data_IF_081199638601
#
_entry.id   IF_081199638601
#
_cell.length_a   1.000
_cell.length_b   1.000
_cell.length_c   1.000
_cell.angle_alpha   90.00
_cell.angle_beta   90.00
_cell.angle_gamma   90.00
#
_symmetry.space_group_name_H-M   'P 1'
#
loop_
_entity.id
_entity.type
_entity.pdbx_description
1 polymer ?
#
# COMPACT_ATOMS: atom_id res chain seq x y z
N UNK A 1 3.10 -28.99 47.57
CA UNK A 1 1.59 -28.36 46.81
C UNK A 1 2.77 -27.87 45.59
N UNK A 2 3.96 -27.74 44.98
CA UNK A 2 4.25 -27.28 44.04
C UNK A 2 4.16 -28.97 43.33
N UNK A 3 4.16 -29.90 43.58
CA UNK A 3 4.28 -30.61 42.35
C UNK A 3 3.10 -31.06 41.71
N UNK A 4 2.29 -30.96 41.95
CA UNK A 4 1.01 -31.44 41.41
C UNK A 4 0.30 -30.41 40.24
N UNK A 5 0.82 -28.81 40.93
CA UNK A 5 0.53 -27.78 39.90
C UNK A 5 1.13 -27.97 38.66
N UNK A 6 2.41 -28.59 38.46
CA UNK A 6 3.45 -28.29 37.47
C UNK A 6 3.30 -29.88 36.19
N UNK A 7 2.01 -31.17 37.03
CA UNK A 7 1.57 -32.21 36.30
C UNK A 7 0.30 -31.89 35.69
N UNK A 8 -0.05 -30.58 36.12
CA UNK A 8 -1.48 -30.43 35.49
C UNK A 8 -1.27 -29.69 34.47
N UNK A 9 -0.23 -28.72 34.52
CA UNK A 9 0.26 -27.28 33.45
C UNK A 9 1.02 -28.27 32.15
N UNK A 10 1.34 -29.25 32.18
CA UNK A 10 2.05 -29.97 31.32
C UNK A 10 0.90 -31.03 30.59
N UNK A 11 0.15 -31.53 31.75
CA UNK A 11 -0.78 -32.36 31.08
C UNK A 11 -1.90 -31.37 29.86
N UNK A 12 -2.07 -30.11 30.83
CA UNK A 12 -2.91 -29.44 29.75
C UNK A 12 -2.54 -29.07 28.50
N UNK A 13 -1.27 -28.49 28.58
CA UNK A 13 -0.27 -27.93 27.16
C UNK A 13 0.00 -29.16 26.43
N UNK A 14 0.45 -30.69 26.71
CA UNK A 14 -0.11 -31.44 25.97
C UNK A 14 -1.57 -32.05 25.42
N UNK A 15 -2.12 -31.70 26.02
CA UNK A 15 -3.72 -32.13 25.24
C UNK A 15 -3.89 -31.00 24.19
N UNK A 16 -3.38 -29.81 24.90
CA UNK A 16 -3.65 -28.50 23.99
C UNK A 16 -2.82 -28.54 22.52
N UNK A 17 -1.87 -29.01 22.44
CA UNK A 17 -0.70 -29.44 21.23
C UNK A 17 -1.05 -30.52 20.56
N UNK A 18 -2.03 -31.67 20.62
CA UNK A 18 -2.71 -32.72 20.63
C UNK A 18 -3.90 -32.70 19.60
N UNK A 19 -4.88 -31.34 19.95
CA UNK A 19 -6.19 -30.93 19.62
C UNK A 19 -5.65 -30.21 18.37
N UNK A 20 -4.19 -29.72 17.83
CA UNK A 20 -4.06 -28.71 16.98
C UNK A 20 -3.56 -29.29 15.65
N UNK A 21 -4.00 -30.92 15.47
CA UNK A 21 -3.26 -31.70 14.21
C UNK A 21 -3.97 -32.88 13.82
N UNK A 22 -5.21 -32.21 13.48
CA UNK A 22 -6.14 -33.09 12.93
C UNK A 22 -5.98 -33.07 10.99
N UNK A 23 -4.95 -32.14 10.51
CA UNK A 23 -4.59 -32.25 9.46
C UNK A 23 -3.49 -32.36 8.82
N UNK A 24 -2.02 -33.14 9.61
CA UNK A 24 -0.98 -33.43 9.00
C UNK A 24 -1.09 -34.73 8.69
N UNK A 25 -0.98 -35.09 7.90
CA UNK A 25 -0.84 -36.13 7.00
C UNK A 25 0.28 -37.67 6.54
N UNK A 26 0.83 -36.94 7.49
CA UNK A 26 2.07 -37.89 7.75
C UNK A 26 2.29 -38.89 9.12
N UNK A 27 1.75 -40.33 9.12
CA UNK A 27 2.17 -40.94 10.70
C UNK A 27 3.55 -40.95 11.14
N UNK A 28 4.23 -41.22 10.40
CA UNK A 28 5.83 -41.76 10.58
C UNK A 28 6.40 -40.87 11.45
N UNK A 29 6.66 -39.81 11.29
CA UNK A 29 7.22 -38.18 12.64
C UNK A 29 6.56 -38.63 13.64
N UNK A 30 5.58 -38.77 14.17
CA UNK A 30 4.99 -38.84 15.42
C UNK A 30 5.96 -39.83 16.04
N UNK A 31 6.08 -41.03 16.45
CA UNK A 31 6.59 -41.50 17.33
C UNK A 31 8.02 -41.23 18.12
N UNK A 32 8.86 -40.53 16.45
CA UNK A 32 10.18 -40.30 17.40
C UNK A 32 10.33 -38.81 17.87
N UNK A 33 9.60 -38.31 17.60
CA UNK A 33 9.27 -36.83 18.50
C UNK A 33 8.72 -36.58 19.65
N UNK A 34 7.41 -37.56 20.37
CA UNK A 34 7.20 -38.01 21.73
C UNK A 34 8.45 -38.47 22.64
N UNK A 35 9.39 -39.16 22.01
CA UNK A 35 10.17 -39.93 22.69
C UNK A 35 11.14 -38.89 23.00
N UNK A 36 11.70 -38.09 21.89
CA UNK A 36 12.62 -37.17 22.20
C UNK A 36 12.72 -35.85 23.12
N UNK A 37 10.96 -35.57 23.42
CA UNK A 37 10.52 -34.59 24.20
C UNK A 37 10.27 -34.82 25.56
N UNK A 38 10.92 -36.07 25.93
CA UNK A 38 10.59 -36.30 27.36
C UNK A 38 12.38 -35.76 27.88
N UNK A 39 13.38 -36.13 27.35
CA UNK A 39 14.21 -36.26 27.91
C UNK A 39 15.34 -34.68 27.81
N UNK A 40 14.98 -34.04 27.01
CA UNK A 40 15.82 -32.66 26.67
C UNK A 40 14.97 -31.44 26.05
N UNK A 41 13.51 -31.14 26.57
CA UNK A 41 12.65 -29.74 26.10
C UNK A 41 13.46 -28.52 25.72
N UNK A 42 14.53 -28.32 26.10
CA UNK A 42 15.37 -27.18 25.32
C UNK A 42 15.88 -27.73 24.32
N UNK A 43 16.06 -28.99 23.83
CA UNK A 43 16.62 -29.22 22.25
C UNK A 43 15.14 -29.11 21.43
N UNK A 44 14.22 -29.53 21.44
CA UNK A 44 12.68 -29.38 21.16
C UNK A 44 12.23 -28.47 20.76
N UNK A 45 12.60 -27.12 21.72
CA UNK A 45 12.53 -25.93 21.37
C UNK A 45 13.25 -25.23 20.26
N UNK A 46 14.59 -25.58 20.33
CA UNK A 46 15.61 -24.89 19.41
C UNK A 46 15.23 -26.11 18.01
N UNK A 47 15.05 -26.62 18.15
CA UNK A 47 14.33 -27.50 16.69
C UNK A 47 13.25 -26.71 16.36
N UNK A 48 12.10 -26.34 17.14
CA UNK A 48 10.56 -25.91 16.86
C UNK A 48 10.91 -24.83 16.33
N UNK A 49 12.10 -24.11 17.12
CA UNK A 49 12.39 -22.44 16.84
C UNK A 49 12.94 -22.47 15.37
N UNK A 50 13.96 -23.64 15.13
CA UNK A 50 14.60 -23.34 13.87
C UNK A 50 13.75 -23.66 13.02
N UNK A 51 12.89 -24.66 12.93
CA UNK A 51 11.70 -25.12 11.84
C UNK A 51 10.31 -23.81 11.84
N UNK A 52 10.41 -22.45 12.69
CA UNK A 52 9.68 -21.15 12.53
C UNK A 52 10.19 -20.64 11.68
N UNK A 53 11.00 -20.87 11.32
CA UNK A 53 12.34 -19.78 9.98
C UNK A 53 11.50 -19.69 8.75
N UNK A 54 10.83 -21.07 8.40
CA UNK A 54 10.15 -21.88 7.45
C UNK A 54 9.05 -21.97 6.64
N UNK A 55 7.96 -20.94 7.57
CA UNK A 55 6.84 -20.74 7.27
C UNK A 55 6.54 -19.24 6.72
N UNK A 56 7.37 -18.64 6.01
CA UNK A 56 7.27 -17.23 5.22
C UNK A 56 6.98 -17.70 3.59
N UNK A 57 5.78 -17.75 3.03
CA UNK A 57 5.72 -17.75 1.32
C UNK A 57 6.25 -16.18 1.64
N UNK A 58 7.47 -15.77 1.30
CA UNK A 58 8.22 -15.02 0.85
C UNK A 58 7.61 -15.15 -0.44
N UNK A 59 6.18 -14.37 -0.78
CA UNK A 59 6.26 -13.75 -2.31
C UNK A 59 6.85 -12.86 -2.72
N UNK A 60 8.04 -13.17 -3.62
CA UNK A 60 8.77 -12.02 -4.48
C UNK A 60 7.75 -11.37 -5.27
N UNK A 61 6.89 -10.61 -4.60
CA UNK A 61 6.25 -9.26 -5.15
C UNK A 61 7.32 -8.77 -5.93
N UNK A 62 6.77 -7.87 -7.59
CA UNK A 62 7.08 -7.09 -7.98
C UNK A 62 7.33 -5.87 -7.01
N UNK A 63 8.31 -5.50 -7.52
CA UNK A 63 8.63 -4.04 -6.87
C UNK A 63 8.86 -3.16 -7.52
N UNK A 64 9.47 -1.71 -7.64
CA UNK A 64 10.13 -0.74 -8.19
C UNK A 64 11.25 -0.86 -7.65
N UNK A 65 12.55 -0.77 -8.81
CA UNK A 65 13.35 -0.73 -9.34
C UNK A 65 14.12 0.31 -9.01
N UNK A 66 15.53 0.69 -8.55
CA UNK A 66 16.34 2.71 -8.13
C UNK A 66 16.06 2.87 -10.08
N UNK A 67 16.18 2.69 -11.02
CA UNK A 67 15.36 3.29 -12.20
C UNK A 67 13.94 3.69 -12.21
N UNK A 68 13.00 2.65 -11.99
CA UNK A 68 11.79 3.11 -12.17
C UNK A 68 11.89 4.20 -10.82
N UNK A 69 11.95 4.27 -9.73
CA UNK A 69 11.96 5.59 -8.75
C UNK A 69 12.43 6.50 -9.27
N UNK A 70 13.71 6.60 -9.90
CA UNK A 70 14.47 7.64 -10.56
C UNK A 70 13.54 8.16 -11.78
N UNK A 71 13.00 7.59 -12.64
CA UNK A 71 11.80 7.92 -13.69
C UNK A 71 10.47 8.38 -12.93
N UNK A 72 10.03 8.04 -11.88
CA UNK A 72 9.08 8.56 -11.43
C UNK A 72 8.97 9.95 -10.78
N UNK A 73 10.11 9.57 -10.35
CA UNK A 73 11.17 11.34 -9.36
C UNK A 73 10.72 12.24 -10.64
N UNK A 74 11.04 11.90 -11.99
CA UNK A 74 11.76 13.15 -12.79
C UNK A 74 10.16 13.11 -13.15
N UNK A 75 9.51 12.50 -13.68
CA UNK A 75 7.73 12.42 -14.01
C UNK A 75 6.66 13.84 -12.72
N UNK A 76 7.67 13.45 -11.53
CA UNK A 76 7.12 14.16 -10.10
C UNK A 76 7.44 15.32 -10.59
N UNK A 77 8.53 15.59 -10.92
CA UNK A 77 9.08 17.03 -10.90
C UNK A 77 8.76 18.01 -11.84
N UNK A 78 8.48 17.20 -13.18
CA UNK A 78 7.83 17.88 -14.26
C UNK A 78 6.47 18.26 -14.33
N UNK A 79 5.57 17.23 -13.91
CA UNK A 79 4.33 17.40 -13.31
C UNK A 79 4.00 18.59 -12.27
N UNK A 80 4.65 18.86 -11.62
CA UNK A 80 4.93 20.05 -10.35
C UNK A 80 5.19 21.29 -11.35
N UNK A 81 5.96 21.25 -12.15
CA UNK A 81 6.53 22.51 -13.41
C UNK A 81 4.98 23.07 -13.75
N UNK A 82 4.44 21.90 -14.37
CA UNK A 82 3.07 22.24 -15.46
C UNK A 82 1.36 22.76 -14.56
N UNK A 83 1.05 22.13 -13.04
CA UNK A 83 0.15 22.39 -12.57
C UNK A 83 0.05 24.02 -11.71
N UNK A 84 -0.79 24.59 -11.73
CA UNK A 84 -0.87 25.74 -11.36
C UNK A 84 -1.80 25.66 -9.94
N UNK A 85 -1.67 26.55 -9.04
CA UNK A 85 -2.24 26.30 -7.86
C UNK A 85 -3.74 26.66 -7.64
N UNK A 86 -4.44 25.91 -6.72
CA UNK A 86 -5.92 25.91 -6.74
C UNK A 86 -5.73 27.04 -5.75
N UNK A 87 -4.81 27.06 -4.65
CA UNK A 87 -5.09 27.55 -3.47
C UNK A 87 -4.13 28.97 -3.19
N UNK A 88 -3.18 28.86 -4.22
CA UNK A 88 -1.82 30.21 -3.65
C UNK A 88 -1.71 30.95 -4.62
N UNK A 89 -1.60 32.11 -4.25
CA UNK A 89 -1.42 33.07 -5.04
C UNK A 89 0.26 33.58 -4.48
N UNK A 90 0.49 34.61 -5.10
CA UNK A 90 1.80 35.93 -4.74
C UNK A 90 1.27 37.00 -5.34
N UNK A 91 1.01 38.36 -4.75
CA UNK A 91 0.65 38.77 -4.89
C UNK A 91 -0.12 39.49 -6.04
N UNK A 92 -1.69 38.53 -5.90
CA UNK A 92 -2.40 38.19 -6.61
C UNK A 92 -2.23 37.83 -7.59
N UNK A 93 -1.27 37.43 -7.88
CA UNK A 93 -1.02 36.49 -9.19
C UNK A 93 -1.49 34.62 -8.69
N UNK A 94 -1.31 34.20 -9.67
CA UNK A 94 -1.34 32.45 -9.67
C UNK A 94 -0.10 31.85 -9.75
N UNK A 95 0.55 31.21 -8.52
CA UNK A 95 1.53 30.72 -8.68
C UNK A 95 1.43 29.07 -8.69
N UNK A 96 2.67 28.63 -9.06
CA UNK A 96 2.59 26.65 -9.27
C UNK A 96 2.30 26.05 -7.96
N UNK A 97 2.08 25.23 -8.24
CA UNK A 97 1.60 24.49 -6.94
C UNK A 97 3.01 23.70 -6.06
N UNK A 98 3.18 23.83 -4.66
CA UNK A 98 4.23 22.67 -4.23
C UNK A 98 4.13 21.69 -3.37
N UNK A 99 4.58 20.51 -3.62
CA UNK A 99 4.08 19.56 -2.80
C UNK A 99 4.93 18.74 -2.24
N UNK A 100 4.34 18.01 -1.32
CA UNK A 100 4.82 16.73 -0.54
C UNK A 100 4.39 15.74 -1.55
N UNK A 101 5.26 14.65 -2.24
CA UNK A 101 5.33 13.39 -2.55
C UNK A 101 6.08 12.38 -2.17
N UNK A 102 5.48 10.98 -2.12
CA UNK A 102 5.81 9.76 -1.63
C UNK A 102 5.92 8.60 -2.92
N UNK A 103 6.55 7.95 -3.23
CA UNK A 103 7.06 7.13 -3.99
C UNK A 103 6.69 5.38 -2.88
N UNK A 104 5.83 4.56 -3.31
CA UNK A 104 5.80 3.80 -1.94
C UNK A 104 5.86 2.22 -2.65
N UNK A 105 7.07 1.62 -2.75
CA UNK A 105 7.74 0.10 -3.44
C UNK A 105 7.02 -0.48 -2.73
N UNK A 106 6.19 -1.60 -3.69
CA UNK A 106 5.16 -2.83 -3.01
C UNK A 106 6.40 -3.62 -1.57
N UNK A 107 7.37 -3.92 -2.16
CA UNK A 107 7.79 -5.31 -1.33
C UNK A 107 7.67 -4.63 0.03
N UNK A 108 8.23 -2.72 0.15
CA UNK A 108 8.15 -2.67 1.68
C UNK A 108 7.36 -1.42 1.82
N UNK A 109 6.07 -1.20 1.45
CA UNK A 109 5.24 0.04 1.95
C UNK A 109 5.73 1.05 2.85
N UNK A 110 6.59 0.44 3.98
CA UNK A 110 7.40 1.57 4.95
C UNK A 110 8.56 1.65 4.64
N UNK A 111 9.30 1.53 3.86
CA UNK A 111 10.71 2.27 2.96
C UNK A 111 10.00 2.89 1.90
N UNK A 112 9.53 3.94 2.14
CA UNK A 112 8.86 4.31 0.80
C UNK A 112 10.30 5.86 0.41
N UNK A 113 10.22 6.00 -0.34
CA UNK A 113 11.17 7.65 -0.75
C UNK A 113 9.78 8.84 -0.98
N UNK A 114 10.45 9.64 -0.53
CA UNK A 114 9.42 11.09 -0.14
C UNK A 114 10.29 12.56 -0.78
N UNK A 115 9.87 12.68 -1.60
CA UNK A 115 10.43 14.05 -1.93
C UNK A 115 9.29 15.66 -1.98
N UNK A 116 10.27 15.68 -0.54
CA UNK A 116 9.92 17.38 0.26
C UNK A 116 9.81 18.52 -0.19
N UNK A 117 8.84 19.51 -0.53
CA UNK A 117 8.69 20.49 -0.67
C UNK A 117 9.33 20.54 -2.23
N UNK A 118 8.77 19.93 -3.84
CA UNK A 118 8.45 19.92 -4.84
C UNK A 118 8.26 21.26 -5.31
N UNK A 119 8.64 21.87 -5.87
CA UNK A 119 8.28 23.05 -6.78
C UNK A 119 7.99 24.56 -5.86
N UNK A 120 8.96 24.12 -4.59
CA UNK A 120 9.02 25.66 -3.60
C UNK A 120 10.05 26.55 -4.12
N UNK A 121 9.87 27.47 -3.72
CA UNK A 121 10.49 28.88 -3.64
C UNK A 121 11.52 29.11 -2.87
N UNK A 122 12.28 30.12 -2.52
CA UNK A 122 13.31 30.80 -1.48
C UNK A 122 12.44 30.71 -0.07
N UNK A 123 11.11 31.47 -0.06
CA UNK A 123 10.35 31.39 1.30
C UNK A 123 8.92 30.74 1.25
N UNK A 124 8.60 29.77 0.18
CA UNK A 124 7.54 28.82 0.48
C UNK A 124 7.68 27.31 0.38
N UNK A 125 7.15 26.83 0.86
CA UNK A 125 7.06 25.43 1.21
C UNK A 125 5.66 24.27 1.15
N UNK A 126 5.66 23.25 1.09
CA UNK A 126 3.83 22.44 0.70
C UNK A 126 3.71 22.69 2.52
N UNK A 127 2.82 22.46 2.55
CA UNK A 127 2.12 22.45 4.11
C UNK A 127 2.41 21.08 4.65
N UNK A 128 2.84 21.30 5.81
CA UNK A 128 3.57 20.76 6.56
C UNK A 128 2.58 19.03 6.54
N UNK A 129 1.50 19.24 6.94
CA UNK A 129 0.64 18.23 7.21
C UNK A 129 0.30 17.32 5.69
N UNK A 130 0.40 17.96 4.47
CA UNK A 130 0.67 17.18 3.34
C UNK A 130 1.82 15.87 3.09
N UNK A 131 2.65 15.92 3.98
CA UNK A 131 3.57 14.91 3.88
C UNK A 131 2.98 13.76 4.55
N UNK A 132 2.15 13.39 5.65
CA UNK A 132 1.19 12.39 6.00
C UNK A 132 0.36 12.17 5.38
N UNK A 133 -0.26 13.04 4.50
CA UNK A 133 -1.18 12.87 3.66
C UNK A 133 -1.14 12.32 2.58
N UNK A 134 0.17 12.40 1.30
CA UNK A 134 1.03 12.13 0.83
C UNK A 134 0.99 10.58 1.18
N UNK A 135 1.87 10.25 2.03
CA UNK A 135 2.10 8.64 2.54
C UNK A 135 0.83 8.05 2.99
N UNK A 136 -0.42 8.51 3.12
CA UNK A 136 -1.71 8.00 3.59
C UNK A 136 -2.64 7.62 1.92
N UNK A 137 -2.26 8.60 0.84
CA UNK A 137 -2.71 8.48 -0.50
C UNK A 137 -1.85 7.40 -1.44
N UNK A 138 -0.63 7.37 -1.16
CA UNK A 138 0.61 6.63 -1.27
C UNK A 138 -0.23 4.95 -1.09
N UNK A 139 -0.32 4.97 0.36
CA UNK A 139 -1.11 3.68 1.22
C UNK A 139 -2.20 3.05 0.66
N UNK A 140 -3.08 4.11 -0.03
CA UNK A 140 -4.57 4.11 0.05
C UNK A 140 -4.39 3.17 -1.50
N UNK A 141 -3.99 3.25 -2.59
CA UNK A 141 -3.72 3.43 -3.89
C UNK A 141 -2.81 1.69 -3.91
N UNK A 142 -1.70 1.39 -3.19
CA UNK A 142 -1.49 0.34 -3.07
C UNK A 142 -1.64 -0.61 -2.34
N UNK A 143 -2.30 -0.08 -1.55
CA UNK A 143 -3.22 -1.30 -0.21
C UNK A 143 -4.38 -2.20 -0.80
N UNK A 144 -5.35 -0.92 -1.82
CA UNK A 144 -6.64 -1.76 -2.22
C UNK A 144 -6.26 -2.10 -4.26
N UNK A 145 -4.86 -2.17 -4.52
CA UNK A 145 -4.48 -2.70 -5.56
C UNK A 145 -4.28 -3.88 -5.50
N UNK A 146 -4.19 -4.84 -6.71
CA UNK A 146 -3.36 -5.59 -7.10
C UNK A 146 -3.00 -6.09 -8.52
N UNK A 147 -2.44 -7.42 -9.07
CA UNK A 147 -2.49 -7.75 -10.41
C UNK A 147 -3.60 -7.80 -11.41
N UNK A 148 -4.63 -7.21 -10.50
CA UNK A 148 -6.14 -7.48 -11.66
C UNK A 148 -6.70 -6.41 -11.09
N UNK A 149 -6.75 -5.13 -10.21
CA UNK A 149 -7.82 -4.35 -10.00
C UNK A 149 -6.99 -3.26 -9.33
N UNK A 150 -7.12 -1.85 -9.96
CA UNK A 150 -6.72 -0.68 -9.78
C UNK A 150 -7.31 0.19 -9.07
N UNK A 151 -7.11 0.32 -8.00
CA UNK A 151 -7.67 1.46 -7.37
C UNK A 151 -6.70 2.83 -6.58
N UNK A 152 -7.35 4.18 -7.43
CA UNK A 152 -6.76 5.44 -6.71
C UNK A 152 -7.52 5.44 -5.27
N UNK A 153 -6.69 6.34 -4.46
CA UNK A 153 -7.13 7.16 -3.48
C UNK A 153 -8.59 7.72 -3.52
N UNK A 154 -8.60 8.00 -4.80
CA UNK A 154 -10.08 8.83 -4.86
C UNK A 154 -11.39 8.24 -5.52
N UNK A 155 -10.75 6.67 -5.69
CA UNK A 155 -11.84 5.57 -6.53
C UNK A 155 -12.25 5.38 -5.02
N UNK A 156 -11.57 4.86 -4.07
CA UNK A 156 -11.82 4.36 -2.54
C UNK A 156 -12.43 5.98 -1.84
N UNK A 157 -12.19 6.60 -2.28
CA UNK A 157 -13.36 7.96 -1.77
C UNK A 157 -14.45 7.56 -2.44
N UNK A 158 -14.63 7.76 -3.38
CA UNK A 158 -16.07 6.87 -4.08
C UNK A 158 -16.81 6.09 -3.40
N UNK A 159 -16.25 4.81 -2.99
CA UNK A 159 -16.71 3.79 -2.25
C UNK A 159 -16.92 3.85 -0.97
N UNK A 160 -16.08 4.68 -0.47
CA UNK A 160 -16.28 5.34 1.06
C UNK A 160 -17.09 6.69 1.08
N UNK A 161 -17.52 7.14 0.24
CA UNK A 161 -19.08 8.29 0.39
C UNK A 161 -19.97 7.37 1.45
N UNK A 162 -20.77 8.69 1.89
CA UNK A 162 -21.98 7.60 2.52
C UNK A 162 -23.15 7.31 1.60
N UNK A 163 -23.44 6.21 1.61
CA UNK A 163 -24.52 5.05 1.35
C UNK A 163 -23.61 4.30 0.11
N UNK A 164 -22.27 4.34 0.03
CA UNK A 164 -21.14 3.36 -0.49
C UNK A 164 -21.23 2.15 -0.41
N UNK A 165 -20.25 1.65 -0.85
CA UNK A 165 -20.04 0.09 -0.43
C UNK A 165 -18.83 0.27 0.66
N UNK A 166 -18.21 0.92 0.84
CA UNK A 166 -17.02 0.88 2.02
C UNK A 166 -16.86 1.79 3.07
N UNK A 167 -18.24 2.38 3.49
CA UNK A 167 -18.45 3.63 4.20
C UNK A 167 -17.44 3.02 5.87
N UNK A 168 -16.82 4.55 6.08
CA UNK A 168 -15.65 4.63 7.66
C UNK A 168 -14.55 4.04 6.84
N UNK A 169 -13.71 4.04 5.76
CA UNK A 169 -12.70 2.79 5.75
C UNK A 169 -11.64 3.58 6.04
N UNK A 170 -11.78 4.85 6.00
CA UNK A 170 -10.56 5.93 6.29
C UNK A 170 -10.07 5.38 8.20
N UNK A 171 -11.45 5.27 8.76
CA UNK A 171 -11.15 4.84 9.90
C UNK A 171 -10.10 3.60 10.49
N UNK A 172 -9.73 2.53 8.93
CA UNK A 172 -8.59 1.77 8.99
C UNK A 172 -7.83 1.85 8.86
N UNK A 173 -6.81 0.81 8.98
CA UNK A 173 -5.04 0.56 8.77
C UNK A 173 -3.96 1.96 9.43
N UNK A 174 -4.90 2.66 10.74
CA UNK A 174 -4.16 3.60 11.43
C UNK A 174 -2.76 3.61 11.99
N UNK A 175 -2.75 2.14 12.29
CA UNK A 175 -1.79 1.25 13.16
C UNK A 175 -0.22 1.58 12.29
N UNK A 176 -0.77 1.63 10.54
CA UNK A 176 0.29 1.27 10.03
C UNK A 176 1.41 2.79 9.98
N UNK A 177 0.65 3.73 10.82
CA UNK A 177 1.23 5.54 10.42
C UNK A 177 0.72 5.98 9.06
N UNK A 178 0.51 5.07 8.16
CA UNK A 178 0.03 5.89 6.92
C UNK A 178 -1.72 6.52 7.34
N UNK A 179 -2.23 5.09 7.41
CA UNK A 179 -4.08 5.24 7.18
C UNK A 179 -4.48 5.23 5.92
N UNK A 180 -5.84 5.21 5.96
CA UNK A 180 -6.76 5.22 4.54
C UNK A 180 -6.76 6.55 4.31
N UNK A 181 -6.35 7.41 3.18
CA UNK A 181 -7.06 8.47 2.98
C UNK A 181 -7.77 7.93 1.16
N UNK A 182 -9.23 8.83 1.72
CA UNK A 182 -10.37 9.09 1.09
C UNK A 182 -10.29 9.53 -0.09
N UNK A 183 -9.19 10.35 -0.32
CA UNK A 183 -9.80 11.14 -1.69
C UNK A 183 -8.67 11.70 -2.81
N UNK A 184 -8.62 12.26 -3.93
CA UNK A 184 -7.93 11.93 -4.86
C UNK A 184 -6.34 12.58 -4.67
N UNK A 185 -5.11 12.28 -5.44
CA UNK A 185 -3.78 12.15 -5.46
C UNK A 185 -3.50 10.99 -5.21
N UNK A 186 -3.16 9.90 -4.98
CA UNK A 186 -2.85 8.66 -4.76
C UNK A 186 -3.22 7.84 -6.12
N UNK A 187 -2.56 7.40 -6.83
CA UNK A 187 -2.40 6.02 -7.54
C UNK A 187 -1.24 5.19 -7.79
N UNK A 188 -1.56 3.97 -7.67
CA UNK A 188 -1.15 2.78 -8.30
C UNK A 188 -0.35 2.51 -9.11
N UNK A 189 1.08 1.88 -9.42
CA UNK A 189 2.08 1.70 -10.64
C UNK A 189 2.24 0.54 -10.43
N UNK A 190 2.21 0.47 -11.96
CA UNK A 190 2.44 -1.07 -12.98
C UNK A 190 3.60 -0.91 -14.04
N UNK A 191 4.47 -2.26 -13.58
CA UNK A 191 5.27 -2.34 -14.74
C UNK A 191 4.65 -2.42 -16.09
N UNK A 192 5.50 -2.78 -16.65
CA UNK A 192 5.28 -3.38 -19.12
C UNK A 192 4.43 -4.92 -18.66
N UNK A 193 4.58 -5.75 -17.83
CA UNK A 193 3.94 -6.85 -18.01
C UNK A 193 2.49 -6.60 -16.92
N UNK A 194 2.29 -5.37 -16.29
CA UNK A 194 0.81 -5.21 -15.78
C UNK A 194 0.94 -5.57 -14.30
N UNK A 195 2.24 -5.77 -13.99
CA UNK A 195 2.28 -6.03 -12.29
C UNK A 195 2.36 -4.97 -11.61
N UNK A 196 1.16 -4.93 -10.76
CA UNK A 196 1.85 -3.72 -9.58
C UNK A 196 3.04 -3.52 -9.01
N UNK A 197 3.62 -2.90 -8.83
CA UNK A 197 5.31 -2.92 -8.39
C UNK A 197 5.13 -1.77 -7.28
N UNK A 198 4.17 -0.73 -7.10
CA UNK A 198 4.02 0.26 -5.76
C UNK A 198 3.15 1.25 -6.08
N UNK A 199 3.24 2.27 -5.78
CA UNK A 199 2.22 3.70 -5.98
C UNK A 199 2.74 5.00 -5.46
N UNK A 200 2.33 6.08 -5.78
CA UNK A 200 2.49 7.30 -6.02
C UNK A 200 1.76 7.96 -5.02
N UNK A 201 2.27 9.10 -4.20
CA UNK A 201 0.22 9.87 -3.56
C UNK A 201 1.53 11.28 -3.11
N UNK A 202 0.48 11.93 -3.70
CA UNK A 202 1.03 13.61 -3.97
C UNK A 202 -0.30 14.39 -3.04
N UNK A 203 0.47 15.47 -1.98
CA UNK A 203 -1.02 16.36 -1.39
C UNK A 203 -0.08 17.57 -1.31
N UNK A 204 -0.24 18.55 -1.81
CA UNK A 204 0.23 19.87 -1.10
C UNK A 204 -0.55 21.48 -1.29
N UNK A 205 -1.73 21.25 -2.10
CA UNK A 205 -2.91 21.90 -2.68
C UNK A 205 -4.02 21.54 -2.76
N UNK A 206 -5.10 22.06 -4.04
CA UNK A 206 -6.67 21.45 -4.03
C UNK A 206 -6.74 20.22 -4.47
N UNK A 207 -7.44 18.89 -3.96
CA UNK A 207 -7.56 17.72 -4.55
C UNK A 207 -7.32 17.59 -5.61
N UNK A 208 -7.77 18.50 -6.87
CA UNK A 208 -7.78 18.26 -8.17
C UNK A 208 -6.27 18.22 -8.95
N UNK A 209 -5.64 19.50 -7.92
CA UNK A 209 -4.15 19.47 -8.49
C UNK A 209 -3.09 18.49 -7.95
N UNK A 210 -3.71 17.31 -6.89
CA UNK A 210 -2.76 16.82 -6.21
C UNK A 210 -3.19 15.30 -7.09
N UNK A 211 -4.10 15.17 -7.64
CA UNK A 211 -4.51 14.36 -8.76
C UNK A 211 -3.37 14.64 -10.25
N UNK A 212 -3.52 15.89 -10.63
CA UNK A 212 -3.06 16.34 -11.80
C UNK A 212 -1.37 15.93 -12.02
N UNK A 213 -1.04 16.22 -10.82
CA UNK A 213 1.01 15.87 -10.45
C UNK A 213 1.15 14.36 -10.06
N UNK A 214 0.27 13.57 -9.17
CA UNK A 214 -0.11 12.16 -9.37
C UNK A 214 -0.06 11.73 -10.45
N UNK A 215 -1.09 11.55 -11.48
CA UNK A 215 -1.01 11.25 -12.69
C UNK A 215 0.03 11.86 -13.56
N UNK A 216 0.98 12.84 -13.52
CA UNK A 216 1.99 13.33 -14.59
C UNK A 216 3.12 12.24 -14.07
N UNK A 217 3.43 11.90 -12.28
CA UNK A 217 4.22 10.90 -11.90
C UNK A 217 4.22 9.42 -12.22
N UNK A 218 2.93 9.42 -12.67
CA UNK A 218 2.58 7.62 -13.08
C UNK A 218 2.63 7.84 -14.63
N UNK A 219 2.88 8.54 -15.25
CA UNK A 219 3.30 8.13 -16.98
C UNK A 219 4.39 7.49 -16.73
N UNK A 220 3.94 6.24 -17.60
CA UNK A 220 5.05 4.65 -17.86
C UNK A 220 4.65 3.98 -17.29
N UNK A 221 4.10 4.21 -15.88
CA UNK A 221 3.79 3.42 -14.81
C UNK A 221 2.06 2.81 -15.13
N UNK A 222 1.34 2.95 -16.03
CA UNK A 222 -0.08 3.37 -16.19
C UNK A 222 -0.99 1.75 -15.80
N UNK A 223 -2.17 1.63 -14.81
CA UNK A 223 -2.88 0.68 -14.75
C UNK A 223 -3.09 -0.07 -16.20
N UNK A 224 -3.06 -1.28 -16.61
CA UNK A 224 -3.33 -1.76 -17.84
C UNK A 224 -5.14 -1.72 -18.26
N UNK A 225 -4.98 -1.28 -19.44
CA UNK A 225 -6.34 -1.34 -20.35
C UNK A 225 -7.39 -2.20 -20.12
N UNK A 226 -7.28 -3.58 -19.61
CA UNK A 226 -7.83 -4.37 -19.59
C UNK A 226 -7.63 -4.88 -17.82
N UNK A 227 -9.10 -4.76 -17.28
CA UNK A 227 -9.14 -4.41 -15.94
C UNK A 227 -9.27 -6.77 -16.27
N UNK A 228 -8.82 -7.35 -15.08
CA UNK A 228 -8.93 -8.64 -14.24
C UNK A 228 -10.67 -9.06 -14.75
N UNK A 229 -10.81 -10.45 -15.63
CA UNK A 229 -12.37 -10.92 -15.62
C UNK A 229 -13.33 -11.26 -14.59
N UNK A 230 -13.36 -10.05 -13.33
CA UNK A 230 -14.23 -9.84 -12.31
C UNK A 230 -14.24 -8.80 -11.36
N UNK A 231 -14.13 -8.04 -12.27
CA UNK A 231 -14.84 -6.29 -12.17
C UNK A 231 -15.84 -5.78 -12.51
N UNK A 232 -17.29 -5.91 -11.95
CA UNK A 232 -18.21 -5.10 -12.57
C UNK A 232 -18.76 -3.71 -12.24
N UNK A 233 -17.63 -3.05 -10.96
CA UNK A 233 -18.18 -1.34 -10.87
C UNK A 233 -17.38 -0.65 -11.92
N UNK A 234 -18.16 0.51 -12.39
CA UNK A 234 -18.15 1.69 -13.28
C UNK A 234 -16.89 2.63 -12.36
N UNK A 235 -15.72 2.71 -13.07
CA UNK A 235 -14.61 3.86 -12.03
C UNK A 235 -13.41 3.07 -11.60
N UNK A 236 -13.40 1.90 -11.75
CA UNK A 236 -12.04 0.61 -11.46
C UNK A 236 -11.14 0.37 -12.67
N UNK A 237 -11.24 1.27 -13.75
CA UNK A 237 -10.36 1.74 -14.76
C UNK A 237 -9.53 2.84 -14.74
N UNK A 238 -8.33 2.73 -15.51
CA UNK A 238 -7.35 3.70 -15.74
C UNK A 238 -7.55 5.15 -15.47
N UNK A 239 -7.26 6.04 -14.48
CA UNK A 239 -7.79 7.01 -14.77
C UNK A 239 -6.83 8.29 -15.73
N UNK A 240 -5.85 7.60 -16.24
CA UNK A 240 -5.50 8.46 -17.43
C UNK A 240 -6.57 8.27 -18.40
N UNK A 241 -6.84 7.20 -18.99
CA UNK A 241 -8.13 7.01 -19.76
C UNK A 241 -9.62 7.74 -19.76
N UNK A 242 -9.76 7.88 -18.88
CA UNK A 242 -10.84 9.08 -18.12
C UNK A 242 -10.54 10.36 -18.44
N UNK A 243 -9.59 11.00 -18.15
CA UNK A 243 -8.64 12.11 -18.20
C UNK A 243 -8.19 12.78 -19.65
N UNK A 244 -8.00 11.47 -20.62
CA UNK A 244 -7.51 12.15 -21.75
C UNK A 244 -8.37 11.89 -22.76
N UNK A 245 -9.94 11.46 -22.74
CA UNK A 245 -11.01 11.14 -23.42
C UNK A 245 -11.40 12.60 -23.69
N UNK A 246 -11.24 13.54 -24.80
CA UNK A 246 -11.34 15.15 -25.16
C UNK A 246 -12.65 14.92 -24.45
N UNK A 247 -13.76 15.73 -24.09
CA UNK A 247 -14.80 16.23 -24.21
C UNK A 247 -15.80 16.07 -24.79
N UNK A 248 -16.16 14.91 -24.94
CA UNK A 248 -17.19 14.56 -25.73
C UNK A 248 -18.04 16.13 -25.71
N UNK A 249 -18.27 17.05 -26.60
CA UNK A 249 -18.77 18.24 -26.87
C UNK A 249 -21.05 17.54 -26.24
N UNK A 250 -20.93 18.65 -25.45
CA UNK A 250 -22.40 18.24 -25.04
C UNK A 250 -23.21 18.55 -26.68
N UNK A 251 -24.20 18.22 -27.26
CA UNK A 251 -25.33 18.46 -28.07
C UNK A 251 -26.33 18.34 -27.64
#
# INVERSE_FOLDING_TARGET
MAFTVYTVFMAVLGVLLAQKCDQCSDAGDQASLLQSSFSQPHKVLKHLLKRRRGYGMTFDLPTLSQADIDTITQNCKAGVDQVMSGLRTVDGQPVKVVMQIVIMPRATPNKFVALWDVGAREHDSAFLGSRDIARAKAYTALAFSSNENSLSSGSIGFLANDGGVLPGIESTNRQTGAGVATFGGGFPLYNQEGKLIGAVGVSGDGVGQDEQVALACSMGYETPLTPGPNYTQPGVMNPLAAMYSPSASSN
#
